data_IF_711166959225
#
_entry.id   IF_711166959225
#
_cell.length_a   1.000
_cell.length_b   1.000
_cell.length_c   1.000
_cell.angle_alpha   90.00
_cell.angle_beta   90.00
_cell.angle_gamma   90.00
#
_symmetry.space_group_name_H-M   'P 1'
#
loop_
_entity.id
_entity.type
_entity.pdbx_description
1 polymer ?
#
# COMPACT_ATOMS: atom_id res chain seq x y z
N UNK A 1 -14.23 -4.23 19.00
CA UNK A 1 -13.60 -4.97 19.92
C UNK A 1 -12.22 -4.54 20.12
N UNK A 2 -11.91 -3.44 21.41
CA UNK A 2 -10.57 -2.92 21.77
C UNK A 2 -9.54 -4.12 21.71
N UNK A 3 -8.38 -3.75 20.76
CA UNK A 3 -7.20 -4.73 20.73
C UNK A 3 -6.93 -4.72 22.49
N UNK A 4 -6.69 -5.19 22.85
CA UNK A 4 -5.74 -5.38 24.16
C UNK A 4 -4.57 -5.27 24.07
N UNK A 5 -3.61 -4.64 25.02
CA UNK A 5 -2.59 -3.82 24.97
C UNK A 5 -1.55 -5.04 25.10
N UNK A 6 -0.36 -5.15 24.44
CA UNK A 6 0.72 -6.22 24.37
C UNK A 6 0.68 -6.71 25.71
N UNK A 7 0.92 -5.24 26.94
CA UNK A 7 1.23 -5.38 28.01
C UNK A 7 -0.20 -6.39 28.96
N UNK A 8 -1.16 -6.30 28.43
CA UNK A 8 -2.35 -7.38 28.90
C UNK A 8 -2.12 -8.93 29.08
N UNK A 9 -1.56 -9.18 27.78
CA UNK A 9 -1.29 -10.29 27.11
C UNK A 9 -0.52 -10.77 27.49
N UNK A 10 0.91 -10.28 28.15
CA UNK A 10 1.55 -10.80 28.70
C UNK A 10 1.36 -10.84 29.90
N UNK A 11 0.91 -10.07 30.80
CA UNK A 11 0.37 -9.84 32.57
C UNK A 11 -0.32 -11.42 32.20
N UNK A 12 -1.42 -11.44 31.17
CA UNK A 12 -2.39 -13.10 31.18
C UNK A 12 -1.40 -14.28 31.55
N UNK A 13 0.03 -14.33 30.57
CA UNK A 13 0.69 -15.56 30.54
C UNK A 13 1.38 -15.43 31.80
N UNK A 14 1.76 -14.56 31.98
CA UNK A 14 2.63 -14.76 33.81
C UNK A 14 1.61 -14.95 34.66
N UNK A 15 0.10 -14.82 34.52
CA UNK A 15 -0.24 -15.17 35.93
C UNK A 15 -0.69 -16.92 35.47
N UNK A 16 -0.71 -17.50 34.39
CA UNK A 16 -1.05 -18.41 34.26
C UNK A 16 0.22 -19.16 34.55
N UNK A 17 1.62 -18.73 33.99
CA UNK A 17 2.77 -19.88 34.24
C UNK A 17 3.09 -19.25 35.88
N UNK A 18 3.28 -18.22 36.70
CA UNK A 18 3.19 -17.99 38.00
C UNK A 18 2.31 -19.19 38.86
N UNK A 19 1.10 -19.12 38.73
CA UNK A 19 0.31 -20.14 38.86
C UNK A 19 0.53 -21.48 38.90
N UNK A 20 1.04 -21.91 37.70
CA UNK A 20 1.82 -23.18 37.57
C UNK A 20 2.79 -23.48 38.25
N UNK A 21 4.10 -22.67 38.60
CA UNK A 21 4.95 -22.50 39.30
C UNK A 21 4.65 -22.45 40.89
N UNK A 22 3.66 -22.61 41.14
CA UNK A 22 3.21 -22.24 42.65
C UNK A 22 2.31 -23.84 42.92
N UNK A 23 1.95 -24.00 41.85
CA UNK A 23 1.24 -25.79 41.86
C UNK A 23 2.34 -26.94 42.38
N UNK A 24 3.43 -26.18 41.12
CA UNK A 24 4.20 -27.23 41.17
C UNK A 24 5.10 -27.41 42.45
N UNK A 25 5.06 -26.20 43.03
CA UNK A 25 5.85 -26.33 44.53
C UNK A 25 4.91 -26.49 45.18
N UNK A 26 3.91 -26.55 45.42
CA UNK A 26 2.87 -27.16 46.59
C UNK A 26 3.02 -28.59 46.16
N UNK A 27 3.18 -28.96 45.00
CA UNK A 27 3.33 -30.77 45.08
C UNK A 27 4.37 -31.21 45.07
N UNK A 28 5.39 -30.30 44.91
CA UNK A 28 6.98 -30.74 44.96
C UNK A 28 7.15 -31.06 46.87
N UNK A 29 6.90 -29.78 47.36
CA UNK A 29 6.86 -29.79 49.00
C UNK A 29 6.10 -31.32 49.57
N UNK A 30 5.04 -30.93 49.11
CA UNK A 30 4.33 -32.65 50.04
C UNK A 30 4.10 -33.84 49.31
N UNK A 31 5.34 -34.04 48.30
CA UNK A 31 5.83 -35.06 48.34
C UNK A 31 7.09 -35.67 48.88
N UNK A 32 7.91 -34.41 49.01
CA UNK A 32 9.10 -34.07 49.89
C UNK A 32 9.15 -33.73 51.23
N UNK A 33 7.37 -33.81 51.64
CA UNK A 33 7.60 -33.74 53.00
C UNK A 33 7.02 -35.09 54.32
N UNK A 34 7.17 -36.55 53.02
CA UNK A 34 7.24 -37.79 53.48
C UNK A 34 6.10 -37.80 54.51
N UNK A 35 4.46 -38.11 54.16
CA UNK A 35 3.30 -38.52 55.27
C UNK A 35 3.87 -39.69 55.40
N UNK A 36 4.01 -39.97 56.83
CA UNK A 36 3.13 -38.98 58.34
C UNK A 36 3.87 -38.44 59.03
N UNK A 37 3.42 -36.79 58.96
CA UNK A 37 3.53 -35.78 60.30
C UNK A 37 4.20 -35.99 61.47
N UNK A 38 5.68 -36.76 61.22
CA UNK A 38 6.48 -36.84 62.66
C UNK A 38 8.29 -35.51 61.82
N UNK A 39 8.10 -34.97 62.91
CA UNK A 39 8.91 -34.06 63.33
C UNK A 39 10.34 -33.97 62.06
N UNK A 40 10.21 -33.20 60.62
CA UNK A 40 11.35 -33.30 59.70
C UNK A 40 12.16 -32.21 60.15
N UNK A 41 13.33 -31.96 59.92
CA UNK A 41 14.11 -30.67 59.52
C UNK A 41 14.25 -30.81 58.12
N UNK A 42 13.72 -29.82 57.77
CA UNK A 42 13.21 -29.24 56.41
C UNK A 42 14.95 -29.49 55.56
N UNK A 43 14.88 -30.14 54.85
CA UNK A 43 16.42 -30.63 54.30
C UNK A 43 16.50 -29.07 52.84
N UNK A 44 17.59 -28.04 53.33
CA UNK A 44 17.84 -26.93 52.73
C UNK A 44 18.35 -26.89 50.97
N UNK A 45 19.02 -28.14 51.02
CA UNK A 45 19.51 -28.23 49.97
C UNK A 45 18.34 -28.84 48.73
N UNK A 46 17.56 -29.71 49.19
CA UNK A 46 16.36 -30.63 48.60
C UNK A 46 15.49 -29.21 48.65
N UNK A 47 15.23 -28.54 49.25
CA UNK A 47 14.29 -27.30 48.62
C UNK A 47 14.59 -26.38 48.19
N UNK A 48 15.86 -26.31 48.14
CA UNK A 48 16.84 -25.07 46.98
C UNK A 48 16.72 -25.72 45.05
N UNK A 49 16.99 -27.22 45.18
CA UNK A 49 16.73 -27.98 44.10
C UNK A 49 15.72 -27.88 42.72
N UNK A 50 14.41 -27.93 44.50
CA UNK A 50 12.74 -27.91 43.54
C UNK A 50 13.04 -26.40 43.36
N UNK A 51 12.98 -25.56 44.02
CA UNK A 51 13.03 -24.05 43.46
C UNK A 51 13.48 -23.60 42.36
N UNK A 52 14.87 -24.32 42.30
CA UNK A 52 15.87 -24.00 40.79
C UNK A 52 15.00 -24.28 40.21
N UNK A 53 14.70 -26.20 40.03
CA UNK A 53 13.42 -26.70 38.89
C UNK A 53 12.64 -25.74 38.45
N UNK A 54 11.81 -25.34 39.26
CA UNK A 54 10.17 -24.76 39.14
C UNK A 54 10.52 -23.71 38.34
N UNK A 55 11.65 -22.61 38.85
CA UNK A 55 11.86 -21.70 38.15
C UNK A 55 12.73 -21.77 36.95
N UNK A 56 13.45 -23.42 36.46
CA UNK A 56 13.94 -23.18 35.21
C UNK A 56 12.61 -24.31 34.47
N UNK A 57 11.83 -24.65 34.97
CA UNK A 57 10.39 -25.15 34.11
C UNK A 57 9.81 -24.15 33.77
N UNK A 58 9.80 -23.18 34.60
CA UNK A 58 8.76 -22.05 34.67
C UNK A 58 9.47 -21.22 33.51
N UNK A 59 10.65 -20.74 33.56
CA UNK A 59 11.47 -20.31 32.24
C UNK A 59 11.57 -20.85 31.04
N UNK A 60 11.71 -22.22 31.03
CA UNK A 60 11.65 -23.01 29.75
C UNK A 60 9.69 -23.03 29.26
N UNK A 61 8.92 -22.50 30.04
CA UNK A 61 7.45 -22.59 28.98
C UNK A 61 6.99 -20.86 29.26
N UNK A 62 7.61 -19.96 29.83
CA UNK A 62 7.79 -18.61 30.08
C UNK A 62 8.54 -18.27 28.55
N UNK A 63 9.66 -17.93 28.26
CA UNK A 63 10.16 -17.90 27.10
C UNK A 63 9.50 -17.85 25.24
N UNK A 64 9.00 -19.29 25.36
CA UNK A 64 8.78 -19.65 24.12
C UNK A 64 6.78 -18.89 23.62
N UNK A 65 6.50 -18.84 25.21
CA UNK A 65 4.92 -18.31 25.13
C UNK A 65 5.06 -17.07 25.25
N UNK A 66 6.12 -15.92 25.81
CA UNK A 66 6.31 -14.43 25.55
C UNK A 66 6.69 -14.49 24.13
N UNK A 67 7.80 -15.11 23.39
CA UNK A 67 8.20 -14.78 22.36
C UNK A 67 7.31 -15.25 21.12
N UNK A 68 6.29 -15.95 21.24
CA UNK A 68 5.13 -16.19 20.49
C UNK A 68 4.04 -15.00 20.36
N UNK A 69 3.83 -14.38 21.52
CA UNK A 69 2.88 -13.37 22.10
C UNK A 69 3.49 -12.19 21.15
N UNK A 70 4.87 -11.86 21.56
CA UNK A 70 5.65 -10.68 20.72
C UNK A 70 5.53 -10.72 19.29
N UNK A 71 5.98 -12.26 18.86
CA UNK A 71 6.26 -12.56 17.51
C UNK A 71 4.36 -12.20 17.11
N UNK A 72 3.68 -12.33 17.01
CA UNK A 72 2.42 -11.87 17.10
C UNK A 72 1.85 -10.45 16.89
N UNK A 73 2.21 -9.93 17.84
CA UNK A 73 1.84 -8.55 17.95
C UNK A 73 2.76 -7.46 17.01
N UNK A 74 4.01 -7.89 16.88
CA UNK A 74 4.66 -7.74 15.49
C UNK A 74 4.95 -7.90 14.78
N UNK A 75 4.12 -9.15 13.61
CA UNK A 75 3.27 -9.22 12.70
C UNK A 75 2.00 -8.72 12.62
N UNK A 76 0.84 -8.33 13.34
CA UNK A 76 0.00 -7.14 13.22
C UNK A 76 0.59 -6.17 13.08
N UNK A 77 1.39 -5.42 13.64
CA UNK A 77 1.97 -4.14 13.56
C UNK A 77 2.35 -4.36 11.98
N UNK A 78 3.64 -4.91 11.94
CA UNK A 78 4.19 -4.94 10.39
C UNK A 78 2.93 -4.98 9.27
N UNK A 79 2.26 -5.46 9.32
CA UNK A 79 0.66 -5.94 8.33
C UNK A 79 0.41 -4.37 8.14
N UNK A 80 -0.03 -3.48 9.67
CA UNK A 80 -0.64 -2.12 9.39
C UNK A 80 0.30 -1.30 9.14
N UNK A 81 1.65 -1.30 9.57
CA UNK A 81 2.64 -0.43 8.90
C UNK A 81 2.99 -0.59 7.18
N UNK A 82 3.21 -1.99 6.37
CA UNK A 82 2.97 -2.26 5.12
C UNK A 82 1.88 -1.54 4.64
N UNK A 83 0.60 -1.96 5.14
CA UNK A 83 -0.44 -1.24 4.71
C UNK A 83 -0.84 -0.14 4.19
N UNK A 84 -0.16 1.03 5.16
CA UNK A 84 -0.09 2.70 5.47
C UNK A 84 1.22 3.18 4.40
N UNK A 85 2.32 2.55 4.37
CA UNK A 85 3.29 3.02 3.15
C UNK A 85 2.57 2.80 1.26
N UNK A 86 1.67 1.39 1.89
CA UNK A 86 1.42 0.92 0.28
C UNK A 86 0.05 2.37 -0.32
N UNK A 87 -0.60 3.06 0.82
CA UNK A 87 -1.26 4.18 0.82
C UNK A 87 -0.92 5.29 0.20
N UNK A 88 0.29 5.66 0.79
CA UNK A 88 1.73 6.77 0.93
C UNK A 88 2.08 6.48 -0.13
N UNK A 89 2.60 5.37 -0.50
CA UNK A 89 3.48 4.92 -2.39
C UNK A 89 1.94 5.62 -3.17
N UNK A 90 0.87 4.76 -3.28
CA UNK A 90 0.02 5.13 -4.29
C UNK A 90 -0.42 6.47 -4.24
N UNK A 91 -0.54 7.34 -3.11
CA UNK A 91 -1.05 8.56 -2.98
C UNK A 91 0.03 9.69 -3.86
N UNK A 92 1.76 9.05 -3.40
CA UNK A 92 2.85 9.48 -4.17
C UNK A 92 2.68 9.37 -5.82
N UNK A 93 2.17 8.66 -6.20
CA UNK A 93 2.01 7.93 -7.87
C UNK A 93 1.06 9.07 -8.44
N UNK A 94 0.18 9.08 -8.08
CA UNK A 94 -1.24 9.76 -8.25
C UNK A 94 -0.91 11.00 -8.31
N UNK A 95 0.06 11.60 -7.31
CA UNK A 95 0.20 13.19 -7.30
C UNK A 95 1.60 13.69 -8.82
N UNK A 96 2.38 12.76 -8.80
CA UNK A 96 3.18 12.54 -9.95
C UNK A 96 2.40 12.30 -11.19
N UNK A 97 1.64 11.39 -11.18
CA UNK A 97 0.48 11.43 -12.87
C UNK A 97 -0.34 12.23 -13.10
N UNK A 98 -0.77 13.30 -12.15
CA UNK A 98 -1.52 14.83 -11.92
C UNK A 98 -0.38 15.95 -12.28
N UNK A 99 1.12 15.68 -11.81
CA UNK A 99 2.00 16.55 -12.46
C UNK A 99 2.57 16.63 -13.67
N UNK A 100 2.39 15.09 -14.01
CA UNK A 100 2.74 14.43 -15.30
C UNK A 100 1.67 14.78 -16.75
N UNK A 101 0.17 15.08 -16.45
CA UNK A 101 -0.57 14.84 -16.85
C UNK A 101 -0.43 16.77 -17.47
N UNK A 102 -0.45 17.69 -16.22
CA UNK A 102 -0.14 18.49 -16.08
C UNK A 102 0.68 19.26 -17.22
N UNK A 103 1.84 19.00 -17.13
CA UNK A 103 3.14 19.11 -17.95
C UNK A 103 3.21 19.22 -19.41
N UNK A 104 2.03 18.03 -19.66
CA UNK A 104 1.97 17.36 -20.77
C UNK A 104 0.84 18.48 -21.68
N UNK A 105 -0.39 18.71 -20.86
CA UNK A 105 -1.51 19.24 -21.34
C UNK A 105 -0.72 20.64 -21.59
N UNK A 106 0.33 21.40 -20.85
CA UNK A 106 1.18 22.67 -21.15
C UNK A 106 1.61 22.86 -21.99
N UNK A 107 2.25 21.57 -22.34
CA UNK A 107 2.98 21.56 -23.65
C UNK A 107 2.35 21.50 -24.74
N UNK A 108 1.35 20.46 -25.10
CA UNK A 108 0.26 21.10 -26.34
C UNK A 108 -0.32 22.48 -26.29
N UNK A 109 -0.60 23.33 -25.26
CA UNK A 109 -1.30 24.24 -25.52
C UNK A 109 0.05 25.40 -25.26
N UNK A 110 1.46 25.49 -24.93
CA UNK A 110 2.47 26.48 -25.12
C UNK A 110 3.35 26.43 -26.25
N UNK A 111 3.16 24.63 -26.88
CA UNK A 111 4.06 24.46 -27.82
C UNK A 111 2.95 24.81 -29.61
N UNK A 112 2.43 25.41 -29.76
CA UNK A 112 1.30 25.47 -30.62
C UNK A 112 1.33 24.32 -31.61
N UNK A 113 1.51 23.23 -31.31
CA UNK A 113 2.31 22.67 -32.21
C UNK A 113 2.33 22.66 -33.53
N UNK A 114 3.58 23.31 -33.64
CA UNK A 114 3.92 23.42 -34.62
C UNK A 114 5.33 22.51 -35.42
N UNK A 115 3.95 21.64 -36.58
CA UNK A 115 4.51 20.28 -36.92
C UNK A 115 5.93 20.57 -37.54
N UNK A 116 7.40 21.25 -37.49
CA UNK A 116 8.44 21.00 -37.50
C UNK A 116 9.17 20.58 -36.54
N UNK A 117 8.70 20.67 -35.31
CA UNK A 117 9.51 20.16 -34.14
C UNK A 117 9.81 18.84 -34.30
N UNK A 118 10.88 18.12 -34.62
CA UNK A 118 10.99 17.01 -34.67
C UNK A 118 10.28 16.01 -33.38
N UNK A 119 9.40 15.40 -33.62
CA UNK A 119 8.54 14.83 -32.61
C UNK A 119 9.84 14.19 -31.50
N UNK A 120 10.54 14.85 -30.59
CA UNK A 120 10.90 13.91 -29.30
C UNK A 120 9.83 13.37 -28.82
N UNK A 121 9.56 12.40 -28.62
CA UNK A 121 9.19 11.40 -28.10
C UNK A 121 8.59 12.13 -26.85
N UNK A 122 6.95 11.86 -26.80
CA UNK A 122 6.27 12.94 -25.44
C UNK A 122 6.85 11.76 -24.21
N UNK A 123 7.83 11.76 -23.83
CA UNK A 123 8.60 11.35 -22.39
C UNK A 123 7.54 10.73 -21.32
N UNK A 124 6.78 12.11 -21.19
CA UNK A 124 5.54 12.02 -20.23
C UNK A 124 4.66 10.38 -20.43
N UNK A 125 3.91 10.54 -21.82
CA UNK A 125 3.32 9.65 -21.59
C UNK A 125 3.83 7.93 -21.43
N UNK A 126 5.46 8.07 -21.81
CA UNK A 126 5.83 6.65 -21.04
C UNK A 126 5.65 7.14 -19.83
N UNK A 127 6.35 8.05 -19.44
CA UNK A 127 6.04 7.92 -17.25
C UNK A 127 5.08 7.27 -17.11
N UNK A 128 3.85 8.07 -17.73
CA UNK A 128 2.66 7.41 -17.13
C UNK A 128 2.09 6.62 -17.52
N UNK A 129 2.70 5.26 -18.40
CA UNK A 129 2.29 4.21 -18.19
C UNK A 129 3.18 3.57 -17.35
N UNK A 130 4.26 3.75 -17.21
CA UNK A 130 5.05 3.51 -15.97
C UNK A 130 3.86 3.59 -14.45
N UNK A 131 3.57 4.68 -13.86
CA UNK A 131 3.03 4.69 -13.38
C UNK A 131 1.90 4.30 -12.93
N UNK A 132 0.83 3.82 -14.24
CA UNK A 132 -0.14 3.16 -14.74
C UNK A 132 0.34 1.75 -14.20
N UNK A 133 1.37 0.83 -14.33
CA UNK A 133 1.80 -0.17 -13.86
C UNK A 133 2.13 -0.05 -12.35
N UNK A 134 2.59 0.62 -11.54
CA UNK A 134 3.14 0.28 -10.48
C UNK A 134 1.58 0.82 -9.97
N UNK A 135 0.72 1.75 -10.43
CA UNK A 135 -0.56 1.65 -9.66
C UNK A 135 -1.09 0.66 -9.34
N UNK A 136 -0.67 -0.67 -10.77
CA UNK A 136 -1.90 -1.51 -10.83
C UNK A 136 -0.93 -2.44 -9.66
N UNK A 137 0.06 -3.23 -9.56
CA UNK A 137 0.90 -3.97 -9.02
C UNK A 137 0.46 -3.43 -7.45
N UNK A 138 0.60 -1.72 -6.76
CA UNK A 138 -0.20 -1.49 -5.79
C UNK A 138 -1.66 -1.78 -5.10
N UNK A 139 -2.15 -1.75 -6.46
CA UNK A 139 -3.54 -2.36 -6.28
C UNK A 139 -4.04 -3.55 -5.42
N UNK A 140 -2.85 -4.55 -6.24
CA UNK A 140 -2.62 -6.05 -5.74
C UNK A 140 -2.87 -6.55 -3.98
N UNK A 141 -1.88 -5.14 -3.61
CA UNK A 141 -0.93 -5.64 -2.60
C UNK A 141 -2.34 -4.81 -1.16
N UNK A 142 -3.19 -4.65 -1.59
CA UNK A 142 -3.93 -3.85 -0.68
C UNK A 142 -5.00 -4.90 -0.03
N UNK A 143 -4.71 -5.19 1.31
CA UNK A 143 -5.75 -6.22 2.18
C UNK A 143 -6.84 -5.53 2.67
N UNK A 144 -7.80 -6.36 1.79
CA UNK A 144 -9.66 -5.59 1.75
C UNK A 144 -10.10 -5.90 3.45
N UNK A 145 -9.37 -5.36 4.69
CA UNK A 145 -10.13 -6.07 6.00
C UNK A 145 -11.02 -4.97 6.03
N UNK A 146 -11.00 -3.32 6.10
CA UNK A 146 -12.33 -2.77 6.76
C UNK A 146 -12.61 -1.86 5.14
N UNK A 147 -13.94 -1.77 5.06
CA UNK A 147 -14.59 -1.07 4.36
C UNK A 147 -14.18 0.14 3.70
N UNK A 148 -13.22 0.96 4.77
CA UNK A 148 -12.66 2.13 4.28
C UNK A 148 -11.52 1.70 3.19
N UNK A 149 -10.86 1.05 3.38
CA UNK A 149 -9.69 0.26 2.88
C UNK A 149 -9.94 -0.19 1.22
N UNK A 150 -11.33 -0.63 1.41
CA UNK A 150 -12.54 -1.47 0.10
C UNK A 150 -12.87 -0.51 -0.77
N UNK A 151 -13.31 0.92 0.07
CA UNK A 151 -13.79 2.12 -1.25
C UNK A 151 -12.48 2.95 -1.58
N UNK A 152 -11.40 3.09 -0.47
CA UNK A 152 -9.92 3.27 -1.47
C UNK A 152 -9.55 2.25 -2.15
N UNK A 153 -9.24 0.95 -1.98
CA UNK A 153 -9.03 0.25 -3.20
C UNK A 153 -10.12 0.62 -4.19
N UNK A 154 -11.15 0.57 -4.53
CA UNK A 154 -11.96 0.65 -5.36
C UNK A 154 -11.95 2.26 -6.25
N UNK A 155 -11.56 2.80 -5.48
CA UNK A 155 -11.76 4.56 -5.71
C UNK A 155 -10.41 4.50 -6.58
N UNK A 156 -9.07 4.02 -6.41
CA UNK A 156 -7.64 3.80 -6.65
C UNK A 156 -7.83 2.63 -8.07
N UNK A 157 -9.35 1.61 -8.01
CA UNK A 157 -8.98 0.59 -9.00
C UNK A 157 -9.94 1.95 -10.36
N UNK A 158 -10.71 2.75 -10.47
CA UNK A 158 -11.42 3.85 -11.01
C UNK A 158 -10.44 4.31 -11.47
N UNK A 159 -9.33 5.16 -10.43
CA UNK A 159 -8.82 5.89 -11.43
C UNK A 159 -7.86 5.32 -12.44
N UNK A 160 -7.49 3.80 -12.03
CA UNK A 160 -6.19 3.18 -12.91
C UNK A 160 -7.08 3.19 -14.35
N UNK A 161 -8.65 2.72 -14.09
CA UNK A 161 -8.97 2.50 -15.24
C UNK A 161 -9.70 4.11 -16.31
N UNK A 162 -9.81 4.49 -15.80
CA UNK A 162 -10.26 5.92 -16.39
C UNK A 162 -8.35 6.37 -17.10
N UNK A 163 -7.15 6.75 -16.41
CA UNK A 163 -5.94 6.66 -16.45
C UNK A 163 -5.68 6.06 -17.75
N UNK A 164 -6.06 4.70 -18.27
CA UNK A 164 -5.54 3.98 -19.16
C UNK A 164 -6.55 4.34 -20.32
N UNK A 165 -7.83 4.96 -20.28
CA UNK A 165 -8.33 5.64 -21.42
C UNK A 165 -7.94 7.15 -21.86
N UNK A 166 -7.58 7.22 -20.70
CA UNK A 166 -6.12 8.61 -20.59
C UNK A 166 -5.43 8.45 -21.75
N UNK A 167 -4.60 7.30 -21.15
CA UNK A 167 -3.56 7.12 -21.92
C UNK A 167 -3.60 6.91 -23.33
N UNK A 168 -4.76 6.32 -23.85
CA UNK A 168 -5.01 5.95 -24.85
C UNK A 168 -5.10 6.93 -26.07
N UNK A 169 -6.29 8.12 -25.73
CA UNK A 169 -6.52 9.26 -25.98
C UNK A 169 -5.00 10.17 -26.72
N UNK A 170 -4.52 10.45 -25.25
CA UNK A 170 -2.97 10.33 -25.76
C UNK A 170 -1.87 9.78 -27.12
N UNK A 171 -2.35 8.74 -26.80
CA UNK A 171 -1.39 7.90 -27.99
C UNK A 171 -2.07 8.00 -29.48
N UNK A 172 -3.26 8.34 -29.47
CA UNK A 172 -3.86 8.96 -30.55
C UNK A 172 -3.44 10.05 -31.24
N UNK A 173 -3.54 11.33 -30.06
CA UNK A 173 -2.73 12.67 -30.39
C UNK A 173 -1.72 12.56 -30.80
N UNK A 174 -0.34 11.90 -30.25
CA UNK A 174 1.00 12.04 -30.25
C UNK A 174 0.92 11.41 -31.95
N UNK A 175 0.00 10.18 -32.19
CA UNK A 175 0.15 9.40 -33.70
C UNK A 175 -0.44 10.40 -34.69
N UNK A 176 -1.12 11.32 -34.50
CA UNK A 176 -2.04 11.93 -35.53
C UNK A 176 -1.22 13.11 -35.76
N UNK A 177 -0.47 13.96 -34.61
CA UNK A 177 0.56 15.25 -35.09
C UNK A 177 1.93 14.53 -35.55
N UNK A 178 2.13 13.04 -35.24
CA UNK A 178 3.01 12.64 -36.06
C UNK A 178 3.14 12.59 -37.57
N UNK A 179 1.65 12.33 -37.92
CA UNK A 179 0.73 11.76 -39.40
C UNK A 179 0.86 13.29 -39.90
N UNK A 180 0.30 14.21 -39.35
CA UNK A 180 0.32 16.10 -39.85
C UNK A 180 1.51 16.60 -40.15
N UNK A 181 2.75 16.21 -39.36
CA UNK A 181 3.85 16.52 -39.36
C UNK A 181 4.49 15.89 -40.63
N UNK A 182 4.27 14.85 -40.84
CA UNK A 182 5.08 14.04 -41.83
C UNK A 182 4.14 14.41 -43.38
N UNK A 183 2.79 14.87 -43.38
CA UNK A 183 2.18 14.71 -44.28
C UNK A 183 2.48 16.39 -44.77
N UNK A 184 2.84 17.60 -44.11
CA UNK A 184 3.60 18.87 -44.16
C UNK A 184 4.52 18.54 -44.79
N UNK A 185 5.67 17.80 -44.01
CA UNK A 185 7.10 17.77 -44.77
C UNK A 185 7.00 17.30 -46.45
N UNK A 186 5.80 16.28 -46.95
CA UNK A 186 5.59 16.02 -48.07
C UNK A 186 5.47 16.33 -48.98
N UNK A 187 4.18 17.51 -48.46
CA UNK A 187 3.77 18.50 -49.39
C UNK A 187 4.21 19.67 -49.31
N UNK A 188 5.39 20.17 -49.35
CA UNK A 188 5.86 20.76 -49.60
C UNK A 188 5.90 21.91 -51.20
N UNK A 189 4.90 22.68 -50.53
CA UNK A 189 4.62 23.54 -52.42
C UNK A 189 3.49 22.97 -53.22
N UNK A 190 2.55 21.66 -53.25
CA UNK A 190 1.96 21.09 -53.78
C UNK A 190 0.10 21.24 -53.51
N UNK A 191 0.18 21.49 -51.26
CA UNK A 191 -1.09 21.35 -51.13
C UNK A 191 -1.88 19.90 -51.56
N UNK A 192 -1.42 18.85 -51.90
CA UNK A 192 -2.15 18.29 -52.25
C UNK A 192 -2.90 17.13 -51.36
N UNK A 193 -2.33 17.28 -50.02
CA UNK A 193 -3.02 17.05 -48.85
C UNK A 193 -3.96 17.71 -47.93
N UNK A 194 -4.73 19.02 -48.20
CA UNK A 194 -5.19 19.73 -47.32
C UNK A 194 -6.74 19.21 -46.65
N UNK A 195 -7.08 17.99 -47.31
CA UNK A 195 -8.41 17.49 -46.54
C UNK A 195 -7.81 16.14 -46.03
N UNK A 196 -7.05 16.26 -45.53
CA UNK A 196 -6.44 14.71 -45.05
C UNK A 196 -5.47 15.63 -43.61
N UNK A 197 -5.23 16.62 -43.50
CA UNK A 197 -4.82 17.28 -42.66
C UNK A 197 -5.54 18.02 -41.82
N UNK A 198 -6.81 18.49 -42.75
CA UNK A 198 -8.33 18.78 -41.68
C UNK A 198 -8.93 17.54 -40.87
N UNK A 199 -9.08 16.96 -41.35
CA UNK A 199 -9.80 15.49 -40.80
C UNK A 199 -8.71 15.05 -39.96
N UNK A 200 -7.64 14.78 -39.76
CA UNK A 200 -6.45 14.25 -38.38
C UNK A 200 -6.52 15.62 -37.26
N UNK A 201 -6.35 16.86 -37.77
CA UNK A 201 -6.69 18.08 -36.94
C UNK A 201 -8.07 18.27 -35.86
N UNK A 202 -8.84 17.51 -36.67
CA UNK A 202 -10.31 17.14 -36.71
C UNK A 202 -10.65 16.32 -35.69
N UNK A 203 -9.81 15.16 -35.38
CA UNK A 203 -9.68 14.10 -34.73
C UNK A 203 -8.98 14.30 -33.73
N UNK A 204 -7.68 15.23 -33.55
CA UNK A 204 -6.93 15.62 -32.70
C UNK A 204 -7.89 16.39 -31.77
N UNK A 205 -8.73 17.40 -32.37
CA UNK A 205 -9.31 18.26 -31.34
C UNK A 205 -10.43 17.12 -30.67
N UNK A 206 -11.23 16.05 -31.10
CA UNK A 206 -12.19 15.11 -30.22
C UNK A 206 -11.57 14.65 -29.48
N UNK A 207 -9.95 14.22 -29.82
CA UNK A 207 -9.21 13.09 -28.61
C UNK A 207 -8.98 13.89 -27.35
N UNK A 208 -8.59 15.20 -27.79
CA UNK A 208 -8.10 16.75 -26.77
C UNK A 208 -9.26 16.87 -25.78
N UNK A 209 -10.67 17.21 -26.20
CA UNK A 209 -11.46 17.53 -25.46
C UNK A 209 -12.04 16.04 -24.34
N UNK A 210 -12.02 14.76 -25.53
CA UNK A 210 -12.38 13.81 -24.48
C UNK A 210 -11.18 13.57 -23.28
N UNK A 211 -10.23 13.51 -23.62
CA UNK A 211 -9.12 13.59 -22.91
C UNK A 211 -9.22 14.30 -21.44
N UNK A 212 -9.48 15.84 -22.03
CA UNK A 212 -9.34 17.15 -21.11
C UNK A 212 -10.71 16.59 -20.23
N UNK A 213 -11.77 16.21 -20.25
CA UNK A 213 -12.65 15.86 -19.68
C UNK A 213 -12.67 14.60 -18.55
N UNK A 214 -11.54 13.28 -19.30
CA UNK A 214 -11.46 12.44 -18.08
C UNK A 214 -10.17 12.90 -17.20
N UNK A 215 -9.59 13.81 -17.69
CA UNK A 215 -8.82 14.71 -16.97
C UNK A 215 -9.36 15.30 -15.76
N UNK A 216 -9.88 15.87 -15.69
CA UNK A 216 -10.93 16.66 -14.86
C UNK A 216 -11.64 15.14 -13.63
N UNK A 217 -12.15 14.51 -14.25
CA UNK A 217 -13.05 12.96 -13.40
C UNK A 217 -11.40 12.48 -12.61
N UNK A 218 -9.91 12.26 -12.95
CA UNK A 218 -8.61 11.95 -12.62
C UNK A 218 -8.97 12.57 -11.76
N UNK A 219 -8.65 14.20 -11.59
CA UNK A 219 -8.04 15.02 -10.62
C UNK A 219 -9.37 15.56 -9.27
N UNK A 220 -10.33 14.94 -9.63
CA UNK A 220 -11.61 14.74 -8.95
C UNK A 220 -11.81 13.81 -7.72
N UNK A 221 -10.88 12.20 -9.00
CA UNK A 221 -10.79 10.68 -8.08
C UNK A 221 -9.70 11.59 -6.97
N UNK A 222 -8.41 11.33 -7.58
CA UNK A 222 -7.07 12.21 -6.99
C UNK A 222 -7.59 12.75 -5.64
N UNK A 223 -8.65 13.93 -5.57
CA UNK A 223 -8.92 14.23 -3.82
C UNK A 223 -9.76 13.42 -3.18
N UNK A 224 -10.44 12.79 -3.62
CA UNK A 224 -11.30 11.74 -3.17
C UNK A 224 -10.28 10.38 -2.56
N UNK A 225 -9.34 10.12 -3.11
CA UNK A 225 -8.39 9.12 -3.02
C UNK A 225 -7.48 9.68 -1.83
N UNK A 226 -7.14 10.63 -1.65
CA UNK A 226 -6.25 11.49 -0.90
C UNK A 226 -7.33 11.76 0.41
N UNK A 227 -8.01 11.89 0.52
CA UNK A 227 -8.66 12.18 1.64
C UNK A 227 -9.42 10.46 2.20
N UNK A 228 -9.51 9.72 1.73
CA UNK A 228 -10.07 8.07 2.32
C UNK A 228 -8.59 8.07 2.92
N UNK A 229 -7.75 7.91 1.93
CA UNK A 229 -6.32 7.71 2.73
C UNK A 229 -5.71 8.51 3.85
N UNK A 230 -6.00 9.32 4.06
CA UNK A 230 -6.07 10.21 5.36
C UNK A 230 -7.23 9.35 6.33
N UNK A 231 -8.25 9.52 6.12
CA UNK A 231 -9.06 8.57 6.80
C UNK A 231 -8.66 7.74 7.48
N UNK A 232 -8.29 6.63 6.73
CA UNK A 232 -7.48 4.99 6.82
C UNK A 232 -6.73 5.32 7.60
N UNK A 233 -5.87 6.42 7.64
CA UNK A 233 -4.44 6.47 8.92
C UNK A 233 -5.13 7.08 10.10
N UNK A 234 -6.42 7.75 10.08
CA UNK A 234 -7.01 8.68 11.58
C UNK A 234 -7.58 7.59 12.04
N UNK A 235 -8.55 6.25 11.62
CA UNK A 235 -9.15 5.64 12.02
C UNK A 235 -8.83 3.97 12.76
N UNK A 236 -7.17 3.87 11.81
CA UNK A 236 -7.08 3.05 12.61
C UNK A 236 -5.78 2.41 13.50
#
# INVERSE_FOLDING_TARGET
MARKKLEDKIKRVGYFVGGGILGYLLISFFILSSFPLHQYLLDKKLAYDVLKDSLTIGAAFLAPIAAFVLFNDWRVEYHIKEQFNSIDEIKKILKEVETTIGKYVNRIFKENINCNIEFENFSERLILLEYRDLLGILLVEIDEKNQLVIDFKKNVGMYYAKLNVALNHLNIMEFNTYREGKLIKDDIGRKIHEEEIKNIRDDFMDRYLKFHEIHNELTSRYFSIVTLGNEIKRNM
#
